data_IF_330918476325
#
_entry.id   IF_330918476325
#
_cell.length_a   1.000
_cell.length_b   1.000
_cell.length_c   1.000
_cell.angle_alpha   90.00
_cell.angle_beta   90.00
_cell.angle_gamma   90.00
#
_symmetry.space_group_name_H-M   'P 1'
#
loop_
_entity.id
_entity.type
_entity.pdbx_description
1 polymer ?
#
# COMPACT_ATOMS: atom_id res chain seq x y z
N UNK A 1 4.68 -26.42 -14.40
CA UNK A 1 5.50 -25.23 -14.03
C UNK A 1 4.31 -24.96 -12.46
N UNK A 2 5.23 -25.19 -11.45
CA UNK A 2 4.87 -25.35 -10.19
C UNK A 2 3.97 -23.35 -9.87
N UNK A 3 2.91 -23.24 -9.72
CA UNK A 3 2.41 -21.97 -9.60
C UNK A 3 3.11 -21.35 -7.95
N UNK A 4 3.92 -20.51 -8.89
CA UNK A 4 4.71 -19.96 -6.97
C UNK A 4 3.98 -19.19 -6.08
N UNK A 5 3.58 -20.05 -5.03
CA UNK A 5 2.46 -18.99 -4.37
C UNK A 5 3.09 -17.36 -4.20
N UNK A 6 1.86 -16.33 -3.99
CA UNK A 6 2.20 -14.67 -4.01
C UNK A 6 2.67 -14.84 -2.84
N UNK A 7 3.96 -14.31 -2.45
CA UNK A 7 4.62 -14.22 -0.92
C UNK A 7 3.15 -12.81 -0.51
N UNK A 8 3.19 -13.03 0.78
CA UNK A 8 2.28 -12.58 1.62
C UNK A 8 3.31 -11.51 2.55
N UNK A 9 2.66 -10.35 3.11
CA UNK A 9 3.30 -9.18 3.78
C UNK A 9 1.63 -8.78 5.01
N UNK A 10 2.53 -8.89 6.44
CA UNK A 10 1.23 -8.51 7.50
C UNK A 10 1.69 -6.94 7.95
N UNK A 11 0.30 -6.39 7.78
CA UNK A 11 0.72 -5.21 8.42
C UNK A 11 -0.23 -4.98 9.76
N UNK A 12 0.59 -3.98 10.28
CA UNK A 12 0.00 -4.29 11.80
C UNK A 12 -1.02 -2.74 12.32
N UNK A 13 -1.77 -2.51 12.48
CA UNK A 13 -2.56 -1.24 12.80
C UNK A 13 -3.35 -1.33 14.09
N UNK A 14 -2.62 -0.60 15.54
CA UNK A 14 -3.19 -1.02 16.54
C UNK A 14 -3.07 -2.23 17.10
N UNK A 15 -2.53 -3.06 16.86
CA UNK A 15 -2.41 -4.44 17.31
C UNK A 15 -4.11 -5.09 16.46
N UNK A 16 -4.41 -4.95 15.41
CA UNK A 16 -4.87 -5.71 14.30
C UNK A 16 -4.27 -6.21 13.37
N UNK A 17 -4.34 -6.88 12.60
CA UNK A 17 -3.58 -7.31 11.14
C UNK A 17 -4.30 -7.49 10.08
N UNK A 18 -3.36 -6.92 9.19
CA UNK A 18 -3.80 -7.12 7.60
C UNK A 18 -2.79 -7.73 7.12
N UNK A 19 -3.54 -8.69 6.13
CA UNK A 19 -2.45 -9.59 5.65
C UNK A 19 -2.77 -9.13 3.63
N UNK A 20 -1.51 -8.86 3.11
CA UNK A 20 -1.45 -8.86 1.76
C UNK A 20 -0.75 -9.38 1.12
N UNK A 21 -0.83 -9.61 -0.19
CA UNK A 21 -0.05 -10.03 -1.31
C UNK A 21 0.73 -9.41 -1.46
N UNK A 22 2.43 -9.37 -1.67
CA UNK A 22 3.44 -8.07 -1.61
C UNK A 22 2.70 -7.68 -3.74
N UNK A 23 2.92 -6.64 -3.68
CA UNK A 23 2.27 -5.67 -5.05
C UNK A 23 3.56 -6.20 -6.32
N UNK A 24 3.24 -6.66 -7.09
CA UNK A 24 3.74 -6.25 -8.06
C UNK A 24 4.15 -5.56 -8.74
N UNK A 25 4.85 -4.95 -9.83
CA UNK A 25 4.92 -4.00 -10.30
C UNK A 25 3.89 -2.85 -11.15
N UNK A 26 3.21 -4.00 -11.65
CA UNK A 26 1.57 -3.37 -11.78
C UNK A 26 0.71 -2.98 -11.18
N UNK A 27 0.86 -3.46 -10.06
CA UNK A 27 -0.31 -3.32 -8.67
C UNK A 27 0.52 -1.60 -8.36
N UNK A 28 1.87 -1.41 -8.07
CA UNK A 28 2.73 -0.22 -7.60
C UNK A 28 2.53 0.83 -8.93
N UNK A 29 2.33 0.36 -9.95
CA UNK A 29 1.81 1.25 -10.93
C UNK A 29 0.91 1.88 -10.90
N UNK A 30 -0.41 0.88 -10.34
CA UNK A 30 -1.92 1.80 -10.01
C UNK A 30 -1.73 2.52 -8.90
N UNK A 31 -0.93 2.35 -7.58
CA UNK A 31 -0.52 2.57 -6.63
C UNK A 31 -0.17 4.38 -6.64
N UNK A 32 0.71 4.30 -7.61
CA UNK A 32 1.52 4.90 -7.85
C UNK A 32 0.45 6.30 -9.00
N UNK A 33 -0.19 6.13 -9.60
CA UNK A 33 -1.19 6.36 -10.10
C UNK A 33 -2.36 7.14 -9.47
N UNK A 34 -2.53 6.75 -8.50
CA UNK A 34 -3.53 7.24 -7.25
C UNK A 34 -2.72 8.44 -5.97
N UNK A 35 -1.67 8.34 -7.09
CA UNK A 35 -0.14 9.47 -5.53
C UNK A 35 -0.63 10.89 -6.16
N UNK A 36 -1.23 11.07 -7.20
CA UNK A 36 -1.14 12.76 -7.45
C UNK A 36 -2.92 13.03 -7.91
N UNK A 37 -2.97 14.24 -7.28
CA UNK A 37 -4.81 14.61 -7.51
C UNK A 37 -4.80 14.98 -8.45
N UNK A 38 -5.98 15.71 -8.90
CA UNK A 38 -5.78 16.32 -10.42
C UNK A 38 -4.85 17.88 -9.90
N UNK A 39 -5.29 18.05 -8.61
CA UNK A 39 -4.90 19.16 -8.36
C UNK A 39 -2.92 19.43 -8.24
N UNK A 40 -2.34 18.22 -8.72
CA UNK A 40 -0.67 18.14 -8.04
C UNK A 40 -0.84 17.65 -7.05
N UNK A 41 -1.59 17.82 -5.80
CA UNK A 41 -1.77 17.42 -4.37
C UNK A 41 -1.22 16.01 -4.30
N UNK A 42 -0.49 15.41 -2.99
CA UNK A 42 0.03 14.11 -2.91
C UNK A 42 -1.16 13.59 -1.97
N UNK A 43 -1.97 12.21 -2.71
CA UNK A 43 -2.51 11.53 -1.51
C UNK A 43 -1.88 10.01 -1.69
N UNK A 44 -1.41 10.25 -0.35
CA UNK A 44 -0.76 8.70 0.00
C UNK A 44 -1.84 7.94 0.76
N UNK A 45 -2.95 8.25 0.91
CA UNK A 45 -3.99 7.49 1.70
C UNK A 45 -4.54 7.14 0.26
N UNK A 46 -4.99 7.91 -0.60
CA UNK A 46 -5.89 7.22 -1.74
C UNK A 46 -4.57 6.21 -2.35
N UNK A 47 -3.32 6.54 -2.71
CA UNK A 47 -2.21 5.46 -3.36
C UNK A 47 -2.69 4.18 -2.36
N UNK A 48 -2.20 3.98 -1.00
CA UNK A 48 -2.17 3.02 0.11
C UNK A 48 -3.44 2.38 -0.30
N UNK A 49 -4.30 3.02 -0.37
CA UNK A 49 -6.26 2.36 -0.87
C UNK A 49 -6.12 1.76 -2.18
N UNK A 50 -5.20 2.29 -3.23
CA UNK A 50 -5.27 1.44 -4.45
C UNK A 50 -4.77 -0.06 -4.51
N UNK A 51 -3.36 -0.17 -3.69
CA UNK A 51 -2.26 -1.12 -3.16
C UNK A 51 -3.29 -1.64 -2.47
N UNK A 52 -3.87 -1.65 -1.41
CA UNK A 52 -4.99 -2.74 -0.18
C UNK A 52 -5.91 -3.27 -0.96
N UNK A 53 -6.87 -2.59 -1.99
CA UNK A 53 -7.63 -3.01 -2.89
C UNK A 53 -7.39 -3.93 -3.96
N UNK A 54 -6.52 -3.97 -4.16
CA UNK A 54 -6.06 -5.01 -4.93
C UNK A 54 -4.76 -6.29 -4.44
N UNK A 55 -4.67 -5.95 -3.64
CA UNK A 55 -3.42 -6.79 -2.95
C UNK A 55 -4.10 -7.80 -1.63
N UNK A 56 -5.04 -7.08 -0.64
CA UNK A 56 -5.66 -8.07 0.44
C UNK A 56 -6.29 -9.01 0.31
N UNK A 57 -5.83 -9.98 1.49
CA UNK A 57 -6.10 -11.32 1.31
C UNK A 57 -6.76 -11.23 2.59
N UNK A 58 -6.30 -10.68 3.94
CA UNK A 58 -7.32 -11.02 4.93
C UNK A 58 -6.98 -10.02 5.71
N UNK A 59 -8.04 -9.34 6.37
CA UNK A 59 -7.72 -7.71 7.38
C UNK A 59 -9.07 -8.07 8.29
N UNK A 60 -8.46 -7.55 9.35
CA UNK A 60 -9.39 -7.81 10.60
C UNK A 60 -10.64 -6.89 10.17
N UNK A 61 -11.74 -7.16 10.97
CA UNK A 61 -12.95 -6.54 10.70
C UNK A 61 -13.01 -4.85 10.98
N UNK A 62 -12.57 -4.90 12.65
CA UNK A 62 -12.15 -3.54 12.85
C UNK A 62 -11.87 -2.29 11.95
N UNK A 63 -10.84 -2.60 10.95
CA UNK A 63 -9.52 -2.11 10.40
C UNK A 63 -10.82 -1.55 9.37
N UNK A 64 -11.82 -2.68 8.61
CA UNK A 64 -12.58 -2.13 7.50
C UNK A 64 -13.56 -1.19 8.14
N UNK A 65 -14.08 -1.44 9.10
CA UNK A 65 -15.37 -1.01 10.15
C UNK A 65 -14.98 0.57 10.56
N UNK A 66 -13.79 0.89 11.11
CA UNK A 66 -13.04 2.27 11.77
C UNK A 66 -12.64 2.76 10.72
N UNK A 67 -12.87 4.05 10.13
CA UNK A 67 -12.14 5.25 9.18
C UNK A 67 -10.62 5.26 9.46
N UNK A 68 -10.43 5.56 11.06
CA UNK A 68 -8.90 6.24 11.53
C UNK A 68 -8.43 4.37 11.46
N UNK A 69 -8.68 3.68 11.36
CA UNK A 69 -7.68 2.06 11.26
C UNK A 69 -7.59 1.99 9.32
N UNK A 70 -8.42 1.82 8.92
CA UNK A 70 -8.71 1.63 7.39
C UNK A 70 -7.31 2.71 7.39
N UNK A 71 -7.28 4.05 7.54
CA UNK A 71 -6.67 5.42 6.91
C UNK A 71 -4.81 4.95 7.23
N UNK A 72 -5.26 4.58 8.55
CA UNK A 72 -3.54 4.25 9.33
C UNK A 72 -2.96 2.72 8.23
N UNK A 73 -4.00 2.07 7.98
CA UNK A 73 -3.30 1.08 7.18
C UNK A 73 -2.66 1.75 5.91
N UNK A 74 -3.70 2.62 5.33
CA UNK A 74 -3.46 2.88 3.64
C UNK A 74 -1.84 3.64 4.25
N UNK A 75 -1.78 4.71 4.90
CA UNK A 75 -0.52 5.22 4.93
C UNK A 75 0.59 5.07 5.16
N UNK A 76 0.31 3.54 5.87
CA UNK A 76 1.82 2.60 5.95
C UNK A 76 1.88 1.87 4.87
N UNK A 77 0.71 1.18 3.85
CA UNK A 77 0.96 0.76 3.28
C UNK A 77 1.89 1.86 1.65
N UNK A 78 1.63 2.93 1.89
CA UNK A 78 2.14 3.88 0.36
C UNK A 78 3.52 4.16 1.58
N UNK A 79 3.67 4.31 2.37
CA UNK A 79 4.97 4.59 3.28
C UNK A 79 5.80 3.31 2.72
N UNK A 80 5.76 2.35 3.45
CA UNK A 80 6.37 0.83 2.37
C UNK A 80 6.61 0.99 1.42
N UNK A 81 5.50 1.16 0.07
CA UNK A 81 5.58 0.72 -1.31
C UNK A 81 6.18 1.69 -2.17
N UNK A 82 5.55 2.84 -1.95
CA UNK A 82 5.42 4.05 -2.99
C UNK A 82 6.55 5.05 -2.32
N UNK A 83 6.79 5.10 -0.95
CA UNK A 83 7.41 6.17 -0.63
C UNK A 83 8.84 5.93 -1.48
N UNK A 84 9.28 7.06 -1.90
CA UNK A 84 10.90 7.40 -2.86
C UNK A 84 11.69 7.19 -1.83
N UNK A 85 12.77 5.90 -1.97
CA UNK A 85 13.92 5.49 -1.63
C UNK A 85 14.73 7.37 -1.96
N UNK A 86 15.32 8.01 -1.41
CA UNK A 86 16.10 9.28 -1.88
C UNK A 86 17.25 8.44 -2.34
N UNK A 87 17.12 8.60 -3.76
CA UNK A 87 18.14 8.39 -4.54
C UNK A 87 18.93 9.79 -4.79
N UNK A 88 20.30 9.76 -3.95
CA UNK A 88 21.05 10.54 -4.07
C UNK A 88 21.69 10.61 -5.83
N UNK A 89 21.19 11.48 -6.45
CA UNK A 89 21.59 11.74 -7.70
C UNK A 89 23.28 11.97 -7.63
N UNK A 90 24.18 11.35 -7.38
CA UNK A 90 25.60 11.57 -7.33
C UNK A 90 25.86 11.98 -9.18
N UNK A 91 26.32 13.37 -8.98
CA UNK A 91 26.54 14.39 -10.10
C UNK A 91 28.29 13.72 -10.20
N UNK A 92 28.32 12.88 -11.34
CA UNK A 92 29.68 12.98 -12.04
C UNK A 92 29.64 13.91 -12.40
#
# INVERSE_FOLDING_TARGET
MAKKEPKKVTFIVKGKNCILREPNFEDLSFGLSALTTIEGNVNMVGAGKAIYDICVFECDKEIKETPKYMVSLCLKIAEEYLQTVQVEIKKN
#
